data_IF_566146621514
#
_entry.id   IF_566146621514
#
_cell.length_a   1.000
_cell.length_b   1.000
_cell.length_c   1.000
_cell.angle_alpha   90.00
_cell.angle_beta   90.00
_cell.angle_gamma   90.00
#
_symmetry.space_group_name_H-M   'P 1'
#
loop_
_entity.id
_entity.type
_entity.pdbx_description
1 polymer ?
#
# COMPACT_ATOMS: atom_id res chain seq x y z
N UNK A 1 44.70 10.73 -45.74
CA UNK A 1 43.81 10.23 -45.12
C UNK A 1 42.70 11.11 -44.65
N UNK A 2 41.32 11.18 -45.13
CA UNK A 2 40.83 12.76 -44.43
C UNK A 2 40.06 11.88 -43.10
N UNK A 3 40.40 12.78 -41.69
CA UNK A 3 40.07 12.63 -40.92
C UNK A 3 38.68 13.17 -40.58
N UNK A 4 37.27 12.30 -40.38
CA UNK A 4 35.81 13.35 -40.85
C UNK A 4 36.21 13.75 -39.18
N UNK A 5 36.23 14.96 -38.43
CA UNK A 5 35.92 15.45 -37.66
C UNK A 5 34.72 15.71 -37.33
N UNK A 6 33.99 15.78 -36.48
CA UNK A 6 32.03 15.78 -36.03
C UNK A 6 32.65 17.58 -36.04
N UNK A 7 31.24 18.42 -36.24
CA UNK A 7 31.91 20.04 -36.22
C UNK A 7 30.66 20.28 -35.20
N UNK A 8 31.19 21.35 -34.23
CA UNK A 8 30.58 22.08 -32.59
C UNK A 8 28.94 22.06 -33.26
N UNK A 9 28.49 22.35 -34.18
CA UNK A 9 27.07 22.39 -34.85
C UNK A 9 26.27 21.20 -34.65
N UNK A 10 27.16 19.73 -35.24
CA UNK A 10 26.25 18.47 -35.08
C UNK A 10 26.06 18.30 -33.52
N UNK A 11 27.68 18.27 -32.50
CA UNK A 11 27.40 17.72 -31.24
C UNK A 11 26.04 19.24 -30.73
N UNK A 12 26.08 20.37 -30.42
CA UNK A 12 25.65 21.21 -30.35
C UNK A 12 23.82 20.78 -30.55
N UNK A 13 23.86 20.45 -31.37
CA UNK A 13 22.42 20.63 -32.41
C UNK A 13 21.69 19.05 -31.80
N UNK A 14 22.59 18.42 -31.54
CA UNK A 14 21.74 16.78 -31.13
C UNK A 14 21.75 16.87 -29.11
N UNK A 15 22.98 17.40 -28.39
CA UNK A 15 22.87 17.69 -27.10
C UNK A 15 21.15 18.71 -27.12
N UNK A 16 21.22 19.35 -27.59
CA UNK A 16 19.83 20.43 -27.88
C UNK A 16 18.98 19.85 -27.89
N UNK A 17 19.15 19.03 -29.04
CA UNK A 17 17.32 17.98 -29.27
C UNK A 17 17.19 16.91 -27.88
N UNK A 18 18.42 16.36 -27.19
CA UNK A 18 18.41 15.21 -26.19
C UNK A 18 17.78 16.21 -25.41
N UNK A 19 18.11 17.14 -24.94
CA UNK A 19 17.72 18.06 -23.51
C UNK A 19 16.18 18.16 -23.82
N UNK A 20 15.84 18.66 -24.91
CA UNK A 20 14.44 19.26 -25.23
C UNK A 20 13.48 17.93 -24.91
N UNK A 21 14.02 16.87 -25.19
CA UNK A 21 13.17 15.65 -25.41
C UNK A 21 13.44 14.86 -23.59
N UNK A 22 13.85 15.08 -22.74
CA UNK A 22 14.59 14.75 -21.93
C UNK A 22 13.76 15.12 -20.63
N UNK A 23 12.91 16.75 -20.88
CA UNK A 23 12.09 17.53 -20.36
C UNK A 23 10.89 17.13 -20.35
N UNK A 24 10.43 16.49 -21.92
CA UNK A 24 8.74 16.02 -22.09
C UNK A 24 9.15 14.40 -21.75
N UNK A 25 9.89 13.90 -20.75
CA UNK A 25 9.83 12.25 -20.66
C UNK A 25 10.10 12.54 -19.22
N UNK A 26 10.34 13.31 -18.47
CA UNK A 26 10.28 12.99 -16.70
C UNK A 26 9.08 13.06 -16.16
N UNK A 27 8.29 13.80 -16.56
CA UNK A 27 6.76 13.40 -15.65
C UNK A 27 6.01 12.36 -16.28
N UNK A 28 5.92 11.64 -17.65
CA UNK A 28 5.55 10.63 -17.97
C UNK A 28 6.09 9.16 -17.26
N UNK A 29 7.94 9.18 -16.56
CA UNK A 29 8.37 8.38 -15.84
C UNK A 29 7.78 8.72 -14.81
N UNK A 30 8.15 9.29 -13.93
CA UNK A 30 7.67 9.61 -12.55
C UNK A 30 6.08 8.91 -12.52
N UNK A 31 4.95 9.20 -13.06
CA UNK A 31 3.97 8.52 -13.02
C UNK A 31 3.86 7.45 -12.80
N UNK A 32 4.94 6.67 -14.36
CA UNK A 32 4.75 5.00 -14.39
C UNK A 32 5.40 4.44 -13.05
N UNK A 33 6.31 4.88 -12.51
CA UNK A 33 7.60 4.62 -11.38
C UNK A 33 6.20 4.62 -10.42
N UNK A 34 5.22 5.22 -10.19
CA UNK A 34 4.36 5.40 -8.81
C UNK A 34 3.26 4.03 -9.21
N UNK A 35 2.69 4.05 -10.63
CA UNK A 35 1.74 2.79 -10.80
C UNK A 35 2.74 1.63 -10.50
N UNK A 36 4.12 1.51 -11.24
CA UNK A 36 4.57 -0.20 -10.70
C UNK A 36 4.58 0.00 -9.24
N UNK A 37 5.02 0.67 -8.21
CA UNK A 37 4.94 0.88 -7.04
C UNK A 37 3.34 -0.07 -6.65
N UNK A 38 2.75 0.80 -6.92
CA UNK A 38 1.49 0.53 -6.46
C UNK A 38 1.14 -1.20 -6.72
N UNK A 39 1.33 -1.48 -7.62
CA UNK A 39 1.42 -2.63 -8.47
C UNK A 39 1.67 -3.86 -7.25
N UNK A 40 2.77 -3.26 -6.87
CA UNK A 40 3.99 -4.24 -6.00
C UNK A 40 3.09 -4.46 -4.78
N UNK A 41 2.87 -2.73 -4.13
CA UNK A 41 1.97 -2.97 -2.84
C UNK A 41 0.67 -4.17 -2.88
N UNK A 42 -0.13 -4.26 -3.88
CA UNK A 42 -1.12 -4.81 -3.91
C UNK A 42 -0.54 -6.72 -4.04
N UNK A 43 0.95 -6.79 -4.90
CA UNK A 43 1.58 -7.93 -5.05
C UNK A 43 1.87 -8.65 -2.81
N UNK A 44 2.48 -7.41 -2.77
CA UNK A 44 2.74 -7.54 -1.00
C UNK A 44 1.67 -8.05 -0.12
N UNK A 45 0.59 -7.04 -0.44
CA UNK A 45 -0.76 -7.58 0.35
C UNK A 45 -1.43 -8.64 -0.17
N UNK A 46 -1.47 -8.79 -0.75
CA UNK A 46 -1.68 -10.71 -1.57
C UNK A 46 -1.10 -11.86 -0.45
N UNK A 47 0.53 -11.46 -0.83
CA UNK A 47 1.49 -12.21 -0.01
C UNK A 47 1.23 -12.49 1.35
N UNK A 48 0.84 -10.83 1.90
CA UNK A 48 0.72 -11.21 2.94
C UNK A 48 -0.76 -11.78 3.90
N UNK A 49 -1.92 -11.41 3.00
CA UNK A 49 -2.97 -12.45 3.14
C UNK A 49 -2.84 -13.46 3.15
N UNK A 50 -1.93 -14.45 2.26
CA UNK A 50 -1.77 -15.62 1.93
C UNK A 50 -0.77 -16.06 3.25
N UNK A 51 0.08 -15.40 3.72
CA UNK A 51 0.74 -16.16 4.84
C UNK A 51 -0.24 -16.06 6.29
N UNK A 52 -1.23 -15.16 6.54
CA UNK A 52 -2.34 -14.90 7.21
C UNK A 52 -3.06 -15.88 7.39
N UNK A 53 -3.69 -16.57 6.04
CA UNK A 53 -4.52 -17.61 5.69
C UNK A 53 -3.93 -19.24 5.83
N UNK A 54 -2.42 -18.89 5.96
CA UNK A 54 -1.98 -20.24 6.28
C UNK A 54 -1.73 -20.49 7.95
N UNK A 55 -1.08 -19.60 8.49
CA UNK A 55 -1.32 -19.11 9.75
C UNK A 55 -2.99 -19.67 11.04
N UNK A 56 -3.81 -18.87 10.00
CA UNK A 56 -5.22 -19.23 10.62
C UNK A 56 -5.97 -20.70 10.20
N UNK A 57 -5.54 -21.48 9.23
CA UNK A 57 -5.67 -23.09 9.11
C UNK A 57 -5.17 -23.90 10.08
N UNK A 58 -4.16 -23.60 10.72
CA UNK A 58 -3.83 -24.33 11.75
C UNK A 58 -4.77 -24.07 13.17
N UNK A 59 -6.03 -22.90 13.16
CA UNK A 59 -6.52 -22.97 14.36
C UNK A 59 -8.00 -23.62 14.23
N UNK A 60 -8.85 -23.64 15.08
CA UNK A 60 -10.21 -23.84 14.69
C UNK A 60 -11.10 -22.40 15.20
N UNK A 61 -11.10 -21.77 13.73
CA UNK A 61 -11.88 -20.74 14.08
C UNK A 61 -13.38 -19.78 13.96
N UNK A 62 -13.85 -19.14 14.54
CA UNK A 62 -15.23 -18.24 14.09
C UNK A 62 -14.95 -17.41 12.77
N UNK A 63 -15.78 -18.31 11.65
CA UNK A 63 -15.87 -17.33 10.03
C UNK A 63 -15.54 -15.81 10.45
N UNK A 64 -16.57 -15.16 11.48
CA UNK A 64 -16.86 -13.56 11.71
C UNK A 64 -16.65 -13.88 13.43
N UNK A 65 -16.03 -12.49 13.33
CA UNK A 65 -15.16 -12.01 15.18
C UNK A 65 -14.16 -10.84 15.39
N UNK A 66 -13.72 -10.99 16.57
CA UNK A 66 -12.71 -10.21 16.68
C UNK A 66 -11.05 -10.99 15.60
N UNK A 67 -9.98 -10.23 15.42
CA UNK A 67 -9.17 -11.21 14.84
C UNK A 67 -8.93 -12.37 15.86
N UNK A 68 -8.75 -12.04 16.80
CA UNK A 68 -8.20 -13.59 17.62
C UNK A 68 -9.16 -14.64 17.62
N UNK A 69 -10.47 -14.33 17.53
CA UNK A 69 -11.46 -15.44 17.46
C UNK A 69 -11.57 -15.96 15.94
N UNK A 70 -11.29 -14.87 15.20
CA UNK A 70 -10.88 -15.69 13.94
C UNK A 70 -9.54 -16.13 13.29
N UNK A 71 -8.67 -16.66 15.01
CA UNK A 71 -7.46 -17.33 14.50
C UNK A 71 -6.91 -16.13 14.17
N UNK A 72 -6.66 -15.03 13.94
CA UNK A 72 -5.11 -14.39 13.51
C UNK A 72 -3.91 -13.90 14.62
N UNK A 73 -3.10 -13.51 14.34
CA UNK A 73 -2.28 -13.25 15.18
C UNK A 73 -2.80 -12.06 15.70
N UNK A 74 -2.21 -11.91 16.90
CA UNK A 74 -1.99 -10.28 17.70
C UNK A 74 -1.19 -9.85 16.92
N UNK A 75 -0.34 -10.34 16.50
CA UNK A 75 0.93 -9.46 15.49
C UNK A 75 1.35 -10.16 14.91
N UNK A 76 0.65 -9.78 13.70
CA UNK A 76 0.88 -10.35 11.97
C UNK A 76 1.99 -10.78 11.23
N UNK A 77 3.20 -9.21 12.09
CA UNK A 77 4.49 -9.32 11.03
C UNK A 77 5.25 -10.18 12.01
N UNK A 78 5.00 -10.93 12.86
CA UNK A 78 5.75 -12.04 13.28
C UNK A 78 5.83 -13.79 12.90
N UNK A 79 4.18 -13.46 12.11
CA UNK A 79 3.98 -14.49 11.26
C UNK A 79 5.49 -14.65 10.39
N UNK A 80 5.89 -16.15 10.77
CA UNK A 80 6.81 -17.04 9.76
C UNK A 80 6.95 -16.70 8.25
N UNK A 81 6.97 -15.23 7.73
CA UNK A 81 6.82 -15.26 6.24
C UNK A 81 8.89 -15.18 5.92
N UNK A 82 8.59 -15.92 4.33
CA UNK A 82 10.04 -16.31 4.07
C UNK A 82 10.53 -14.80 4.40
N UNK A 83 10.01 -13.51 4.07
CA UNK A 83 10.56 -12.49 3.32
C UNK A 83 9.77 -11.28 4.51
N UNK A 84 10.10 -10.72 5.61
CA UNK A 84 8.82 -9.60 5.88
C UNK A 84 8.94 -8.91 5.77
N UNK A 85 9.80 -8.31 4.32
CA UNK A 85 9.91 -7.05 3.60
C UNK A 85 8.23 -7.38 2.46
N UNK A 86 7.64 -8.15 2.86
CA UNK A 86 6.16 -8.31 1.95
C UNK A 86 5.32 -7.20 3.17
N UNK A 87 5.72 -7.23 4.10
CA UNK A 87 4.38 -6.28 5.04
C UNK A 87 4.85 -4.51 5.02
N UNK A 88 6.02 -4.52 3.86
CA UNK A 88 6.69 -3.12 3.51
C UNK A 88 5.68 -2.59 2.53
N UNK A 89 5.33 -0.90 2.33
CA UNK A 89 5.04 -0.21 1.58
C UNK A 89 6.28 -0.12 -0.01
N UNK A 90 6.25 -0.15 -0.86
CA UNK A 90 7.64 -0.15 -1.99
C UNK A 90 7.04 0.98 -2.33
N UNK A 91 5.72 1.99 -1.79
CA UNK A 91 5.53 3.53 -2.17
C UNK A 91 6.35 4.39 -1.53
N UNK A 92 5.96 5.09 -0.53
CA UNK A 92 6.76 6.22 0.25
C UNK A 92 6.77 5.81 1.70
N UNK A 93 7.55 6.44 2.30
CA UNK A 93 7.38 6.55 4.05
C UNK A 93 6.58 7.93 4.44
N UNK A 94 5.28 7.52 5.23
CA UNK A 94 4.56 8.69 5.73
C UNK A 94 5.06 8.57 7.05
N UNK A 95 5.63 7.91 7.80
CA UNK A 95 6.21 7.60 9.26
C UNK A 95 4.83 7.55 10.38
N UNK A 96 3.36 7.13 9.72
CA UNK A 96 2.39 6.84 10.70
C UNK A 96 2.53 5.68 11.32
N UNK A 97 2.91 4.81 11.26
CA UNK A 97 2.88 3.26 11.61
C UNK A 97 4.44 2.91 11.49
N UNK A 98 5.50 4.01 11.94
CA UNK A 98 6.44 3.53 12.78
C UNK A 98 6.64 3.07 13.78
N UNK A 99 6.24 1.79 14.04
CA UNK A 99 7.04 1.15 15.18
C UNK A 99 8.47 0.54 15.52
N UNK A 100 8.46 0.10 16.42
CA UNK A 100 10.39 0.10 15.84
C UNK A 100 10.71 -0.53 15.12
N UNK A 101 10.09 -1.59 14.42
CA UNK A 101 10.48 -2.78 13.22
C UNK A 101 10.61 -2.27 12.20
N UNK A 102 9.73 -1.06 11.52
CA UNK A 102 9.69 -1.24 10.12
C UNK A 102 8.25 -1.39 9.26
N UNK A 103 6.77 -2.07 10.11
CA UNK A 103 6.02 -2.73 8.73
C UNK A 103 5.37 -1.33 8.63
N UNK A 104 4.56 -1.88 7.52
CA UNK A 104 3.88 -0.91 6.98
C UNK A 104 2.51 -0.84 6.34
N UNK A 105 1.90 -1.79 6.99
CA UNK A 105 0.57 -2.17 6.56
C UNK A 105 -0.42 -2.03 8.14
N UNK A 106 -1.52 -1.55 8.21
CA UNK A 106 -2.21 -1.01 9.20
C UNK A 106 -3.22 -2.64 9.11
N UNK A 107 -2.84 -3.11 10.41
CA UNK A 107 -3.26 -4.51 10.59
C UNK A 107 -5.01 -4.14 11.32
N UNK A 108 -5.83 -4.90 10.39
CA UNK A 108 -6.83 -5.23 11.15
C UNK A 108 -7.16 -5.87 12.91
N UNK A 109 -6.14 -5.83 13.45
CA UNK A 109 -5.97 -6.26 15.15
C UNK A 109 -4.92 -5.51 15.97
N UNK A 110 -4.59 -3.97 15.33
CA UNK A 110 -3.54 -3.57 16.32
C UNK A 110 -4.48 -2.23 16.73
N UNK A 111 -5.64 -2.01 16.58
CA UNK A 111 -6.26 -1.01 17.05
C UNK A 111 -6.70 -1.80 18.67
N UNK A 112 -7.08 -0.50 19.51
CA UNK A 112 -6.79 -0.05 21.03
C UNK A 112 -8.33 -0.84 20.98
N UNK A 113 -9.51 -0.62 19.77
CA UNK A 113 -10.82 -1.15 20.54
C UNK A 113 -11.20 -2.32 19.59
N UNK A 114 -11.03 -3.64 20.10
CA UNK A 114 -11.54 -4.81 19.45
C UNK A 114 -13.00 -4.77 19.33
N UNK A 115 -14.10 -3.99 20.10
CA UNK A 115 -14.96 -4.10 19.84
C UNK A 115 -15.43 -3.44 19.07
N UNK A 116 -15.22 -2.12 18.18
CA UNK A 116 -15.14 -1.20 16.80
C UNK A 116 -14.99 -2.25 15.64
N UNK A 117 -13.83 -3.08 15.59
CA UNK A 117 -13.24 -3.96 14.94
C UNK A 117 -14.53 -5.11 14.52
N UNK A 118 -15.05 -5.45 15.61
CA UNK A 118 -16.38 -6.65 15.81
C UNK A 118 -17.27 -5.74 15.00
N UNK A 119 -17.41 -4.70 15.34
CA UNK A 119 -18.81 -4.30 14.60
C UNK A 119 -18.60 -4.22 12.93
N UNK A 120 -17.06 -3.77 12.65
CA UNK A 120 -16.42 -3.48 11.04
C UNK A 120 -16.94 -5.20 10.45
N UNK A 121 -16.46 -6.39 11.10
CA UNK A 121 -16.75 -7.73 10.37
C UNK A 121 -17.84 -7.79 10.30
N UNK A 122 -18.77 -7.43 11.50
CA UNK A 122 -20.21 -8.11 11.16
C UNK A 122 -20.93 -7.08 10.23
N UNK A 123 -20.57 -5.55 9.95
CA UNK A 123 -21.52 -5.01 9.23
C UNK A 123 -20.80 -4.75 7.25
N UNK A 124 -19.66 -5.42 7.22
CA UNK A 124 -18.51 -5.33 5.93
C UNK A 124 -18.20 -6.76 5.48
N UNK A 125 -18.24 -7.90 6.36
CA UNK A 125 -18.34 -9.72 6.72
C UNK A 125 -16.83 -9.52 5.81
N UNK A 126 -16.75 -10.30 5.00
CA UNK A 126 -15.82 -10.86 4.07
C UNK A 126 -14.51 -9.62 3.18
N UNK A 127 -16.04 -8.28 2.95
CA UNK A 127 -15.36 -7.07 2.57
C UNK A 127 -14.44 -6.53 3.77
N UNK A 128 -14.60 -6.77 4.84
CA UNK A 128 -13.32 -6.06 5.84
C UNK A 128 -12.67 -5.93 5.76
N UNK A 129 -11.74 -4.81 5.52
CA UNK A 129 -10.28 -4.80 5.15
C UNK A 129 -9.29 -5.00 6.55
N UNK A 130 -8.55 -6.57 6.05
CA UNK A 130 -7.74 -7.22 6.80
C UNK A 130 -6.35 -6.53 7.28
N UNK A 131 -5.31 -5.92 6.06
CA UNK A 131 -4.33 -4.79 6.00
C UNK A 131 -4.59 -3.96 5.02
N UNK A 132 -4.17 -2.94 5.42
CA UNK A 132 -4.03 -1.50 4.56
C UNK A 132 -2.58 -0.66 4.70
N UNK A 133 -2.11 -0.54 2.73
CA UNK A 133 -1.49 0.02 2.64
C UNK A 133 -2.26 1.57 2.28
N UNK A 134 -1.47 2.50 3.27
CA UNK A 134 -1.91 4.23 3.07
C UNK A 134 -0.92 4.66 2.43
N UNK A 135 0.67 4.33 2.04
CA UNK A 135 1.93 5.04 2.14
C UNK A 135 1.80 5.07 0.29
N UNK A 136 1.15 4.78 -0.57
CA UNK A 136 0.43 5.17 -1.93
C UNK A 136 0.20 6.31 -2.62
N UNK A 137 0.94 7.47 -1.92
CA UNK A 137 0.55 9.18 -1.56
C UNK A 137 1.68 9.52 -2.07
N UNK A 138 1.84 10.90 -3.00
CA UNK A 138 2.69 11.49 -3.25
C UNK A 138 2.96 12.70 -2.13
N UNK A 139 4.30 12.79 -1.62
CA UNK A 139 4.01 14.28 -0.59
C UNK A 139 3.70 13.66 0.61
N UNK A 140 3.81 14.70 1.72
CA UNK A 140 3.28 14.72 3.16
C UNK A 140 1.80 14.49 3.11
N UNK A 141 0.62 13.28 3.83
CA UNK A 141 -0.51 13.56 3.53
C UNK A 141 -1.19 13.26 5.01
N UNK A 142 -2.03 14.19 5.22
CA UNK A 142 -3.07 14.08 6.71
C UNK A 142 -3.96 13.36 6.46
N UNK A 143 -4.01 12.04 6.48
CA UNK A 143 -4.87 11.10 6.82
C UNK A 143 -6.21 10.92 7.75
N UNK A 144 -6.25 12.26 8.23
CA UNK A 144 -7.21 12.45 9.40
C UNK A 144 -7.80 13.61 8.69
N UNK A 145 -7.40 14.35 7.98
CA UNK A 145 -8.17 15.38 6.91
C UNK A 145 -9.33 14.73 6.01
N UNK A 146 -10.33 15.60 6.28
CA UNK A 146 -11.74 15.00 5.57
C UNK A 146 -11.54 15.69 4.08
N UNK A 147 -11.14 16.85 3.69
CA UNK A 147 -11.03 17.40 2.66
C UNK A 147 -10.06 16.85 1.64
N UNK A 148 -8.64 16.12 2.18
CA UNK A 148 -7.41 15.55 1.52
C UNK A 148 -7.82 14.17 0.97
N UNK A 149 -7.64 14.30 -0.59
CA UNK A 149 -7.52 13.37 -1.80
C UNK A 149 -6.64 11.92 -1.15
N UNK A 150 -6.72 10.90 -0.77
CA UNK A 150 -5.94 10.71 -0.31
C UNK A 150 -5.98 8.94 -1.06
N UNK A 151 -5.24 8.01 -1.47
CA UNK A 151 -4.96 6.90 -2.09
C UNK A 151 -4.88 5.52 -0.42
N UNK A 152 -5.59 3.98 -1.03
CA UNK A 152 -5.41 3.35 0.50
C UNK A 152 -5.25 1.64 -0.68
N UNK A 153 -4.73 1.31 -0.17
CA UNK A 153 -4.86 0.08 -1.32
C UNK A 153 -5.24 -1.21 -0.05
N UNK A 154 -6.34 -1.85 0.26
CA UNK A 154 -6.49 -3.13 1.48
C UNK A 154 -6.49 -4.22 0.90
N UNK A 155 -6.31 -5.48 1.25
CA UNK A 155 -6.91 -6.38 1.01
C UNK A 155 -7.53 -7.24 2.17
N UNK A 156 -9.16 -7.42 1.88
CA UNK A 156 -10.06 -7.84 2.45
C UNK A 156 -10.26 -9.35 3.39
N UNK A 157 -10.80 -9.79 3.98
CA UNK A 157 -11.25 -10.71 4.94
C UNK A 157 -10.95 -11.70 3.99
N UNK A 158 -11.77 -11.96 2.81
CA UNK A 158 -12.07 -12.57 1.80
C UNK A 158 -11.14 -12.95 0.91
N UNK A 159 -9.94 -11.60 0.96
CA UNK A 159 -8.34 -11.76 -0.17
C UNK A 159 -8.39 -10.67 -0.98
N UNK A 160 -9.56 -10.71 -1.30
CA UNK A 160 -9.77 -9.14 -2.30
C UNK A 160 -9.20 -8.00 -2.48
N UNK A 161 -8.12 -7.50 -3.14
CA UNK A 161 -7.29 -5.98 -3.33
C UNK A 161 -8.68 -4.90 -3.70
N UNK A 162 -8.40 -4.26 -2.42
CA UNK A 162 -9.15 -2.63 -2.53
C UNK A 162 -8.40 -1.71 -3.17
N UNK A 163 -8.11 -0.97 -4.19
CA UNK A 163 -7.58 0.16 -4.20
C UNK A 163 -8.69 1.53 -4.64
N UNK A 164 -8.56 2.02 -4.09
CA UNK A 164 -9.44 3.57 -3.76
C UNK A 164 -8.66 4.83 -3.53
N UNK A 165 -8.68 5.55 -3.83
CA UNK A 165 -8.45 7.15 -4.22
C UNK A 165 -10.07 8.15 -3.87
N UNK A 166 -9.99 8.84 -2.60
CA UNK A 166 -11.14 9.60 -2.25
C UNK A 166 -10.66 10.30 -1.48
N UNK A 167 -11.51 11.06 -1.09
CA UNK A 167 -11.41 12.52 0.31
C UNK A 167 -12.46 12.06 1.39
N UNK A 168 -12.29 12.25 2.16
CA UNK A 168 -13.15 11.65 3.50
C UNK A 168 -11.60 10.91 4.75
N UNK A 169 -12.10 10.88 6.23
CA UNK A 169 -11.29 10.42 7.04
C UNK A 169 -11.17 9.13 7.09
N UNK A 170 -9.58 8.72 6.97
CA UNK A 170 -9.09 7.30 6.39
C UNK A 170 -8.80 6.59 8.12
N UNK A 171 -8.22 7.20 8.54
CA UNK A 171 -7.98 6.66 10.29
C UNK A 171 -9.14 6.64 11.21
N UNK A 172 -9.76 7.38 11.42
CA UNK A 172 -10.94 7.30 12.09
C UNK A 172 -11.85 5.95 11.79
N UNK A 173 -11.97 5.63 10.61
CA UNK A 173 -13.10 4.78 9.95
C UNK A 173 -12.65 4.26 8.36
N UNK A 174 -11.67 3.19 8.63
CA UNK A 174 -10.88 2.51 7.65
C UNK A 174 -11.66 1.53 6.65
N UNK A 175 -12.56 1.28 6.97
CA UNK A 175 -13.73 0.15 6.64
C UNK A 175 -14.98 0.74 6.46
N UNK A 176 -15.33 1.49 6.66
CA UNK A 176 -16.23 2.47 5.71
C UNK A 176 -15.37 3.41 5.29
N UNK A 177 -14.37 3.71 4.89
CA UNK A 177 -14.06 4.77 4.02
C UNK A 177 -13.34 3.29 2.46
N UNK A 178 -13.13 2.41 2.70
CA UNK A 178 -12.96 0.98 1.68
C UNK A 178 -14.94 0.79 1.27
N UNK A 179 -15.71 0.84 2.25
CA UNK A 179 -17.41 0.18 1.71
C UNK A 179 -18.27 1.18 1.71
N UNK A 180 -17.82 2.19 1.48
CA UNK A 180 -18.54 3.70 1.02
C UNK A 180 -18.61 4.10 0.04
#
# INVERSE_FOLDING_TARGET
>A
MARRGYTLLEVLTVVAILLLLATFLQPAFSESKLQGRIAASEMNLRQAYMAMQVYRNEWETVIYGTPFEMGYPKDPYYVHAPDPSIFKSPCYDHGKFQESDGYYYAFFGDETDQEEQGKWVQRFLGQTPLFVDMDCNEGDVDFNSPEVTKRAICVTLDGNIISRRKKGDLEMAVAEWFNK
#
